data_IF_943677973637
#
_entry.id   IF_943677973637
#
_cell.length_a   1.000
_cell.length_b   1.000
_cell.length_c   1.000
_cell.angle_alpha   90.00
_cell.angle_beta   90.00
_cell.angle_gamma   90.00
#
_symmetry.space_group_name_H-M   'P 1'
#
loop_
_entity.id
_entity.type
_entity.pdbx_description
1 polymer ?
#
# COMPACT_ATOMS: atom_id res chain seq x y z
N UNK A 1 18.94 -0.47 -5.08
CA UNK A 1 18.15 -1.84 -4.65
C UNK A 1 17.30 -0.96 -3.81
N UNK A 2 16.10 -1.83 -3.68
CA UNK A 2 14.19 -1.09 -3.25
C UNK A 2 14.51 -2.44 -2.59
N UNK A 3 14.69 -2.15 -0.92
CA UNK A 3 14.64 -2.95 0.60
C UNK A 3 12.64 -3.51 0.47
N UNK A 4 12.52 -4.53 -0.33
CA UNK A 4 10.75 -4.84 0.24
C UNK A 4 10.80 -5.43 1.66
N UNK A 5 10.00 -4.84 2.68
CA UNK A 5 9.54 -5.42 3.76
C UNK A 5 8.38 -5.80 4.05
N UNK A 6 8.01 -6.99 4.16
CA UNK A 6 6.79 -7.66 4.23
C UNK A 6 5.94 -7.23 5.81
N UNK A 7 4.42 -6.67 5.80
CA UNK A 7 4.22 -6.60 6.45
C UNK A 7 3.13 -7.85 7.40
N UNK A 8 2.65 -8.58 6.58
CA UNK A 8 2.13 -10.01 6.52
C UNK A 8 1.19 -10.35 5.73
N UNK A 9 0.05 -11.17 5.62
CA UNK A 9 -0.71 -11.60 4.85
C UNK A 9 -2.04 -11.11 5.14
N UNK A 10 -2.47 -10.27 3.90
CA UNK A 10 -3.93 -9.64 3.70
C UNK A 10 -5.09 -10.53 3.21
N UNK A 11 -6.77 -10.35 3.42
CA UNK A 11 -6.59 -11.08 2.77
C UNK A 11 -7.98 -9.55 2.35
N UNK A 12 -8.02 -9.74 0.69
CA UNK A 12 -9.28 -8.38 0.19
C UNK A 12 -10.52 -8.93 0.39
N UNK A 13 -11.20 -7.51 0.94
CA UNK A 13 -12.42 -7.82 1.74
C UNK A 13 -13.82 -7.67 0.50
N UNK A 14 -15.09 -7.33 0.67
CA UNK A 14 -16.16 -6.97 0.23
C UNK A 14 -15.67 -5.18 -0.38
N UNK A 15 -15.95 -5.28 -1.75
CA UNK A 15 -15.58 -3.41 -2.47
C UNK A 15 -14.67 -3.35 -2.73
N UNK A 16 -13.65 -4.85 -3.22
CA UNK A 16 -12.15 -4.63 -3.89
C UNK A 16 -11.63 -3.91 -2.67
N UNK A 17 -11.90 -4.06 -1.30
CA UNK A 17 -10.86 -3.02 -0.04
C UNK A 17 -9.33 -4.28 -0.11
N UNK A 18 -8.51 -3.56 0.44
CA UNK A 18 -7.26 -4.01 1.11
C UNK A 18 -7.35 -3.24 2.61
N UNK A 19 -7.16 -3.74 3.30
CA UNK A 19 -6.92 -3.05 4.96
C UNK A 19 -5.28 -3.24 5.03
N UNK A 20 -4.91 -1.99 5.09
CA UNK A 20 -3.49 -1.93 5.32
C UNK A 20 -2.92 -1.44 6.46
N UNK A 21 -1.99 -2.27 6.88
CA UNK A 21 -1.67 -3.15 8.89
C UNK A 21 -1.30 -1.23 9.44
N UNK A 22 -1.70 -1.22 10.23
CA UNK A 22 -1.30 -0.15 11.14
C UNK A 22 -0.19 0.23 11.34
N UNK A 23 1.18 -0.84 11.39
CA UNK A 23 2.40 -0.20 11.52
C UNK A 23 3.08 0.54 10.12
N UNK A 24 2.33 -0.29 8.44
CA UNK A 24 2.73 0.46 7.30
C UNK A 24 2.01 2.06 7.50
N UNK A 25 0.59 2.28 7.70
CA UNK A 25 0.23 3.36 7.66
C UNK A 25 1.37 4.43 8.29
N UNK A 26 1.62 4.17 9.39
CA UNK A 26 2.40 4.76 10.50
C UNK A 26 3.85 5.25 9.83
N UNK A 27 4.72 4.19 9.24
CA UNK A 27 6.38 4.17 8.53
C UNK A 27 6.03 4.65 7.19
N UNK A 28 4.81 4.69 6.98
CA UNK A 28 4.32 5.70 5.15
C UNK A 28 4.09 7.05 6.15
N UNK A 29 3.51 7.49 7.69
CA UNK A 29 2.84 8.54 7.86
C UNK A 29 1.58 9.53 7.53
N UNK A 30 0.84 7.86 6.40
CA UNK A 30 -0.41 7.67 6.19
C UNK A 30 -1.44 7.94 7.24
N UNK A 31 -3.06 8.54 7.25
CA UNK A 31 -3.62 8.82 7.75
C UNK A 31 -5.23 8.36 7.02
N UNK A 32 -6.27 7.87 7.85
CA UNK A 32 -7.12 7.75 6.83
C UNK A 32 -7.64 9.55 6.55
N UNK A 33 -8.36 8.86 5.24
CA UNK A 33 -8.58 10.01 4.31
C UNK A 33 -6.93 10.37 3.46
N UNK A 34 -6.13 10.17 3.63
CA UNK A 34 -4.85 10.59 2.59
C UNK A 34 -5.30 10.13 1.68
N UNK A 35 -4.74 10.71 0.63
CA UNK A 35 -4.62 10.45 -0.72
C UNK A 35 -3.59 9.63 -1.20
N UNK A 36 -3.66 8.83 -1.93
CA UNK A 36 -2.08 7.84 -2.78
C UNK A 36 -2.45 7.82 -3.65
N UNK A 37 -1.28 7.09 -4.85
CA UNK A 37 -1.38 6.76 -6.08
C UNK A 37 -1.12 5.10 -5.87
N UNK A 38 -1.75 4.70 -6.66
CA UNK A 38 -1.64 3.29 -6.58
C UNK A 38 -1.32 2.85 -8.28
N UNK A 39 0.13 1.94 -8.57
CA UNK A 39 0.42 1.54 -9.63
C UNK A 39 0.42 0.16 -10.08
N UNK A 40 0.23 -0.50 -11.18
CA UNK A 40 0.92 -1.64 -11.49
C UNK A 40 2.17 -1.74 -11.93
N UNK A 41 3.00 -2.52 -11.43
CA UNK A 41 4.14 -2.65 -12.14
C UNK A 41 3.96 -4.28 -12.54
N UNK A 42 3.56 -4.05 -14.15
CA UNK A 42 3.37 -4.57 -15.17
C UNK A 42 4.79 -6.14 -15.07
N UNK A 43 6.07 -5.91 -15.23
CA UNK A 43 7.19 -6.70 -14.61
C UNK A 43 6.98 -7.49 -13.62
N UNK A 44 6.86 -7.00 -12.81
CA UNK A 44 7.32 -7.54 -11.57
C UNK A 44 6.24 -8.38 -11.05
N UNK A 45 4.57 -7.79 -11.80
CA UNK A 45 3.09 -8.63 -11.42
C UNK A 45 3.15 -8.07 -10.21
N UNK A 46 3.48 -6.70 -9.31
CA UNK A 46 3.31 -6.03 -8.20
C UNK A 46 2.36 -4.72 -8.37
N UNK A 47 1.02 -4.96 -7.06
CA UNK A 47 0.87 -3.88 -6.69
C UNK A 47 1.63 -2.78 -5.72
N UNK A 48 1.87 -1.16 -6.14
CA UNK A 48 2.53 -0.22 -5.59
C UNK A 48 1.97 0.84 -5.34
N UNK A 49 1.40 0.92 -3.90
CA UNK A 49 1.03 2.22 -2.91
C UNK A 49 1.98 3.03 -2.82
N UNK A 50 1.99 4.44 -3.20
CA UNK A 50 2.97 5.53 -2.97
C UNK A 50 1.98 7.11 -2.33
N UNK A 51 2.35 7.17 -1.22
CA UNK A 51 1.65 8.29 -0.83
C UNK A 51 1.63 9.49 -1.93
N UNK A 52 0.83 10.20 -2.19
CA UNK A 52 0.41 11.45 -3.16
C UNK A 52 1.54 12.38 -2.38
N UNK A 53 2.05 13.01 -3.37
CA UNK A 53 3.31 14.21 -3.67
C UNK A 53 2.36 16.01 -3.15
N UNK A 54 0.79 15.37 -3.26
CA UNK A 54 0.08 16.98 -3.34
C UNK A 54 0.66 17.51 -1.32
#
# INVERSE_FOLDING_TARGET
MVKRVKFGNVKIQKLNRVALPNSLLENLSLLEGSDVEVYLDIEKEEIIIRKSGK
#
